data_IF_523326048939
#
_entry.id   IF_523326048939
#
_cell.length_a   1.000
_cell.length_b   1.000
_cell.length_c   1.000
_cell.angle_alpha   90.00
_cell.angle_beta   90.00
_cell.angle_gamma   90.00
#
_symmetry.space_group_name_H-M   'P 1'
#
loop_
_entity.id
_entity.type
_entity.pdbx_description
1 polymer ?
#
# COMPACT_ATOMS: atom_id res chain seq x y z
N UNK A 1 6.04 22.79 -5.37
CA UNK A 1 7.91 23.10 -5.55
C UNK A 1 8.60 21.86 -4.96
N UNK A 2 9.36 21.35 -6.33
CA UNK A 2 10.52 20.65 -5.66
C UNK A 2 11.34 21.16 -5.19
N UNK A 3 12.14 20.34 -3.70
CA UNK A 3 13.30 21.44 -2.79
C UNK A 3 14.29 20.24 -3.41
N UNK A 4 14.55 19.29 -3.66
CA UNK A 4 15.51 18.42 -3.58
C UNK A 4 15.18 16.95 -5.17
N UNK A 5 15.79 16.43 -5.53
CA UNK A 5 15.68 15.29 -6.20
C UNK A 5 16.69 14.55 -6.96
N UNK A 6 17.10 13.20 -6.48
CA UNK A 6 18.13 12.27 -6.67
C UNK A 6 17.73 11.37 -7.77
N UNK A 7 17.85 11.54 -8.67
CA UNK A 7 17.54 10.39 -9.66
C UNK A 7 18.42 9.04 -9.93
N UNK A 8 19.58 8.48 -9.23
CA UNK A 8 20.66 7.45 -8.83
C UNK A 8 21.44 8.06 -8.15
N UNK A 9 22.28 7.21 -7.72
CA UNK A 9 23.87 6.81 -7.09
C UNK A 9 24.86 7.64 -7.84
N UNK A 10 24.83 7.48 -9.08
CA UNK A 10 26.22 8.73 -9.95
C UNK A 10 25.10 8.73 -11.57
N UNK A 11 25.48 10.01 -11.97
CA UNK A 11 24.55 10.11 -12.81
C UNK A 11 25.66 9.90 -14.40
N UNK A 12 26.74 10.00 -13.85
CA UNK A 12 27.83 9.81 -14.82
C UNK A 12 27.73 8.49 -15.76
N UNK A 13 27.59 7.23 -14.55
CA UNK A 13 27.21 6.18 -15.05
C UNK A 13 25.88 5.47 -15.40
N UNK A 14 24.96 6.98 -14.91
CA UNK A 14 23.62 6.20 -15.91
C UNK A 14 22.46 7.88 -15.38
N UNK A 15 22.30 8.52 -16.80
CA UNK A 15 21.36 9.54 -16.50
C UNK A 15 20.18 8.96 -16.43
N UNK A 16 19.36 7.77 -15.93
CA UNK A 16 18.23 7.48 -15.51
C UNK A 16 17.74 8.24 -14.13
N UNK A 17 16.73 8.60 -14.16
CA UNK A 17 16.17 9.37 -13.38
C UNK A 17 14.94 8.30 -12.72
N UNK A 18 15.08 7.46 -11.29
CA UNK A 18 14.56 6.54 -11.14
C UNK A 18 13.03 7.51 -10.10
N UNK A 19 13.41 8.47 -9.88
CA UNK A 19 12.45 9.98 -8.72
C UNK A 19 10.89 10.00 -10.03
N UNK A 20 11.15 9.91 -11.51
CA UNK A 20 10.45 10.32 -12.57
C UNK A 20 9.82 9.23 -13.00
N UNK A 21 10.02 7.81 -12.92
CA UNK A 21 10.24 6.40 -12.85
C UNK A 21 9.89 6.79 -14.82
N UNK A 22 8.76 6.00 -15.35
CA UNK A 22 8.79 6.00 -17.01
C UNK A 22 9.28 7.31 -17.54
N UNK A 23 9.19 8.45 -17.26
CA UNK A 23 9.01 10.07 -17.69
C UNK A 23 10.29 10.17 -17.66
N UNK A 24 11.18 9.36 -17.21
CA UNK A 24 12.91 9.65 -17.19
C UNK A 24 13.62 8.28 -17.17
N UNK A 25 13.19 7.43 -18.30
CA UNK A 25 14.01 6.13 -18.19
C UNK A 25 13.95 4.56 -17.16
N UNK A 26 13.19 4.90 -16.16
CA UNK A 26 13.21 4.09 -15.06
C UNK A 26 12.11 3.27 -15.06
N UNK A 27 11.55 1.87 -14.11
CA UNK A 27 10.76 1.20 -14.68
C UNK A 27 9.04 1.91 -14.01
N UNK A 28 9.46 2.75 -12.57
CA UNK A 28 8.70 1.96 -11.59
C UNK A 28 9.12 1.09 -10.78
N UNK A 29 8.60 1.42 -9.21
CA UNK A 29 8.65 0.56 -8.70
C UNK A 29 7.08 0.27 -7.33
N UNK A 30 7.39 -1.42 -7.14
CA UNK A 30 5.97 -1.30 -5.93
C UNK A 30 6.25 -0.54 -4.81
N UNK A 31 4.91 -0.23 -4.21
CA UNK A 31 5.55 0.82 -3.40
C UNK A 31 5.60 0.12 -2.02
N UNK A 32 5.09 -1.01 -2.09
CA UNK A 32 5.02 -2.02 -0.80
C UNK A 32 4.14 -1.10 0.70
N UNK A 33 4.23 -1.08 1.77
CA UNK A 33 3.86 -0.38 2.60
C UNK A 33 3.19 0.79 2.89
N UNK A 34 4.10 1.53 1.56
CA UNK A 34 3.68 3.04 1.79
C UNK A 34 2.37 3.42 1.09
N UNK A 35 1.94 2.81 0.78
CA UNK A 35 0.32 2.28 0.33
C UNK A 35 -0.55 2.24 1.08
N UNK A 36 -0.41 1.68 2.63
CA UNK A 36 -0.94 1.66 3.65
C UNK A 36 -2.44 2.78 3.91
N UNK A 37 -1.20 3.85 4.23
CA UNK A 37 -2.24 5.27 4.75
C UNK A 37 -3.06 5.45 3.66
N UNK A 38 -2.92 5.16 2.37
CA UNK A 38 -3.93 5.44 1.14
C UNK A 38 -5.29 4.70 1.37
N UNK A 39 -5.22 3.44 1.70
CA UNK A 39 -6.02 2.47 2.62
C UNK A 39 -6.70 2.79 3.75
N UNK A 40 -5.63 3.43 4.60
CA UNK A 40 -6.15 4.23 5.58
C UNK A 40 -7.35 5.43 5.79
N UNK A 41 -6.48 6.19 4.85
CA UNK A 41 -7.54 7.50 4.46
C UNK A 41 -8.67 6.69 3.85
N UNK A 42 -8.76 6.03 2.75
CA UNK A 42 -10.13 6.16 2.77
C UNK A 42 -11.47 4.73 3.60
N UNK A 43 -10.46 4.20 4.47
CA UNK A 43 -11.06 3.47 5.79
C UNK A 43 -12.51 5.48 6.21
N UNK A 44 -11.69 6.12 6.63
CA UNK A 44 -11.57 7.10 7.05
C UNK A 44 -12.86 8.24 6.65
N UNK A 45 -12.36 8.01 5.08
CA UNK A 45 -13.45 8.49 4.63
C UNK A 45 -15.03 7.76 4.30
N UNK A 46 -15.12 6.69 4.57
CA UNK A 46 -16.21 5.61 4.61
C UNK A 46 -16.81 5.28 6.29
N UNK A 47 -16.05 6.12 7.17
CA UNK A 47 -16.60 6.42 8.36
C UNK A 47 -16.29 5.44 9.60
N UNK A 48 -15.20 4.41 8.84
CA UNK A 48 -14.21 3.39 9.88
C UNK A 48 -13.57 4.47 10.91
N UNK A 49 -14.01 3.89 12.28
CA UNK A 49 -13.15 4.68 13.24
C UNK A 49 -12.03 4.14 13.18
N UNK A 50 -10.67 4.88 13.53
CA UNK A 50 -9.63 5.05 14.23
C UNK A 50 -9.65 3.98 15.25
N UNK A 51 -10.38 3.88 16.29
CA UNK A 51 -10.76 2.62 17.50
C UNK A 51 -11.25 1.83 16.82
N UNK A 52 -11.51 1.34 15.56
CA UNK A 52 -12.33 -0.30 15.24
C UNK A 52 -10.91 -1.45 14.85
N UNK A 53 -11.38 -2.23 15.64
CA UNK A 53 -10.78 -3.63 16.37
C UNK A 53 -10.47 -4.38 15.07
N UNK A 54 -9.01 -4.82 14.97
CA UNK A 54 -9.05 -6.27 14.27
C UNK A 54 -8.44 -6.96 14.60
N UNK A 55 -8.19 -8.43 14.13
CA UNK A 55 -7.40 -9.56 14.59
C UNK A 55 -6.17 -9.23 13.78
N UNK A 56 -4.93 -9.33 14.70
CA UNK A 56 -3.62 -9.11 14.32
C UNK A 56 -2.92 -11.04 14.72
N UNK A 57 -2.47 -11.26 13.18
CA UNK A 57 -2.71 -12.87 13.71
C UNK A 57 -1.06 -12.34 12.57
N UNK A 58 0.11 -13.34 12.73
CA UNK A 58 1.53 -13.75 12.09
C UNK A 58 1.24 -13.35 10.64
N UNK A 59 -0.41 -14.99 10.15
CA UNK A 59 -0.18 -15.29 8.71
C UNK A 59 -1.78 -15.40 8.59
N UNK A 60 -1.89 -15.08 7.54
CA UNK A 60 -3.78 -15.09 7.30
C UNK A 60 -3.95 -15.77 5.96
N UNK A 61 -4.95 -16.54 5.57
CA UNK A 61 -5.41 -16.88 4.12
C UNK A 61 -6.97 -15.80 4.09
N UNK A 62 -6.81 -15.65 3.06
CA UNK A 62 -8.14 -14.75 2.47
C UNK A 62 -8.63 -15.48 1.24
N UNK A 63 -9.71 -16.16 1.45
CA UNK A 63 -10.03 -17.19 0.03
C UNK A 63 -10.99 -16.39 -0.74
N UNK A 64 -10.54 -16.63 -1.62
CA UNK A 64 -10.80 -16.33 -3.41
C UNK A 64 -11.01 -14.42 -2.93
N UNK A 65 -9.95 -13.64 -2.60
CA UNK A 65 -10.06 -12.67 -2.17
C UNK A 65 -9.49 -11.15 -2.48
N UNK A 66 -8.40 -11.95 -3.41
CA UNK A 66 -7.30 -11.36 -4.44
C UNK A 66 -7.52 -12.04 -5.81
N UNK A 67 -8.85 -11.33 -6.61
CA UNK A 67 -9.09 -11.85 -7.83
C UNK A 67 -9.77 -13.04 -8.40
N UNK A 68 -10.41 -13.19 -7.51
CA UNK A 68 -10.91 -14.65 -7.24
C UNK A 68 -9.74 -15.99 -6.99
N UNK A 69 -8.74 -15.77 -6.30
CA UNK A 69 -7.51 -16.36 -6.15
C UNK A 69 -7.42 -16.24 -4.68
N UNK A 70 -7.46 -17.38 -3.77
CA UNK A 70 -6.77 -17.62 -2.22
C UNK A 70 -5.49 -16.51 -2.01
N UNK A 71 -5.54 -15.46 -1.03
CA UNK A 71 -4.45 -14.74 -1.03
C UNK A 71 -3.69 -14.81 0.28
N UNK A 72 -2.72 -15.59 0.30
CA UNK A 72 -1.87 -15.67 1.77
C UNK A 72 -1.39 -14.48 2.18
N UNK A 73 -1.46 -13.61 3.18
CA UNK A 73 -0.90 -12.41 3.92
C UNK A 73 -0.50 -13.29 4.87
N UNK A 74 1.20 -12.82 5.26
CA UNK A 74 2.15 -12.71 6.38
C UNK A 74 2.68 -11.31 6.92
N UNK A 75 2.83 -11.49 8.17
CA UNK A 75 3.38 -10.31 8.60
C UNK A 75 5.24 -10.22 8.66
N UNK A 76 5.79 -9.64 8.72
CA UNK A 76 7.36 -9.52 8.81
C UNK A 76 7.78 -10.10 9.85
N UNK A 77 7.75 -9.54 10.75
CA UNK A 77 7.77 -10.49 12.34
C UNK A 77 6.62 -10.79 12.46
N UNK A 78 7.09 -12.29 13.80
CA UNK A 78 6.43 -13.24 14.25
C UNK A 78 6.17 -11.99 15.76
N UNK A 79 5.07 -10.72 15.77
CA UNK A 79 4.83 -9.87 16.67
C UNK A 79 4.07 -10.54 17.75
N UNK A 80 3.21 -9.84 18.34
CA UNK A 80 1.99 -10.64 19.05
C UNK A 80 1.21 -10.69 18.57
N UNK A 81 0.19 -11.82 18.57
CA UNK A 81 -1.35 -12.23 18.18
C UNK A 81 -2.02 -11.52 18.58
N UNK A 82 -3.25 -10.70 18.53
CA UNK A 82 -4.15 -9.94 19.33
C UNK A 82 -5.39 -9.27 18.66
N UNK A 83 -5.74 -8.31 19.29
CA UNK A 83 -7.12 -7.34 18.42
C UNK A 83 -6.43 -6.00 18.72
N UNK A 84 -6.48 -5.63 18.25
CA UNK A 84 -5.44 -4.06 17.89
C UNK A 84 -6.53 -3.14 17.11
N UNK A 85 -6.38 -2.03 17.62
CA UNK A 85 -6.75 -0.86 16.64
C UNK A 85 -6.04 -0.03 15.57
N UNK A 86 -6.66 0.28 14.59
CA UNK A 86 -6.12 0.92 12.88
C UNK A 86 -4.62 1.63 13.58
N UNK A 87 -5.05 2.75 14.76
CA UNK A 87 -3.83 3.52 15.14
C UNK A 87 -2.32 2.74 15.56
N UNK A 88 -2.79 1.16 16.45
CA UNK A 88 -2.01 0.41 16.79
C UNK A 88 -1.41 -0.31 15.28
N UNK A 89 -2.21 -1.06 14.54
CA UNK A 89 -1.90 -1.41 13.22
C UNK A 89 -1.06 -0.73 12.19
N UNK A 90 -1.28 0.78 12.05
CA UNK A 90 -0.35 2.06 11.51
C UNK A 90 0.75 1.89 12.27
N UNK A 91 1.13 1.95 13.18
CA UNK A 91 2.10 1.96 13.71
C UNK A 91 3.79 0.59 13.35
N UNK A 92 2.32 -0.81 14.11
CA UNK A 92 3.23 -1.62 13.47
C UNK A 92 3.13 -2.20 11.98
N UNK A 93 2.89 -1.43 11.21
CA UNK A 93 2.71 -1.78 9.76
C UNK A 93 1.85 -3.09 9.36
N UNK A 94 1.07 -3.73 10.37
CA UNK A 94 0.29 -4.81 9.86
C UNK A 94 -0.15 -5.46 8.87
N UNK A 95 0.37 -6.01 7.99
CA UNK A 95 0.35 -6.61 6.69
C UNK A 95 -1.60 -7.23 6.81
N UNK A 96 -1.47 -8.13 7.56
CA UNK A 96 -3.00 -8.97 7.61
C UNK A 96 -4.12 -7.80 8.23
N UNK A 97 -3.97 -6.75 9.25
CA UNK A 97 -4.96 -5.91 9.26
C UNK A 97 -5.35 -4.98 8.43
N UNK A 98 -4.51 -4.86 7.61
CA UNK A 98 -4.25 -3.70 6.21
C UNK A 98 -5.10 -4.61 5.08
N UNK A 99 -4.94 -5.77 5.03
CA UNK A 99 -5.66 -6.76 4.26
C UNK A 99 -6.78 -7.11 4.59
N UNK A 100 -7.62 -6.88 6.08
CA UNK A 100 -8.66 -6.56 6.02
C UNK A 100 -9.50 -5.55 5.68
N UNK A 101 -8.82 -4.68 6.27
CA UNK A 101 -8.82 -3.04 5.75
C UNK A 101 -9.66 -2.83 4.72
N UNK A 102 -8.19 -3.55 3.75
CA UNK A 102 -8.62 -3.14 2.13
C UNK A 102 -9.97 -4.08 1.80
N UNK A 103 -9.88 -4.95 2.09
CA UNK A 103 -10.99 -6.01 1.59
C UNK A 103 -12.74 -4.88 2.03
N UNK A 104 -12.16 -4.63 3.49
CA UNK A 104 -13.52 -3.63 3.69
C UNK A 104 -13.76 -2.82 2.86
N UNK A 105 -13.06 -1.88 2.56
CA UNK A 105 -13.08 -0.76 2.33
C UNK A 105 -13.40 -0.77 0.63
N UNK A 106 -12.17 -2.10 -0.20
CA UNK A 106 -12.50 -2.23 -1.71
C UNK A 106 -11.15 -1.67 -2.34
N UNK A 107 -11.00 -2.17 -2.77
CA UNK A 107 -10.11 -2.06 -3.72
C UNK A 107 -10.21 -0.91 -4.26
N UNK A 108 -10.99 -0.73 -5.42
CA UNK A 108 -11.33 0.49 -6.39
C UNK A 108 -11.76 1.64 -5.20
N UNK A 109 -11.86 1.82 -4.81
CA UNK A 109 -12.31 2.95 -3.63
C UNK A 109 -10.96 3.72 -2.94
N UNK A 110 -10.40 2.40 -2.61
CA UNK A 110 -8.08 2.74 -2.39
C UNK A 110 -7.80 3.35 -4.00
N UNK A 111 -8.33 2.86 -5.05
CA UNK A 111 -7.26 3.37 -6.41
C UNK A 111 -8.01 5.15 -6.86
N UNK A 112 -9.49 5.02 -6.16
CA UNK A 112 -9.90 6.41 -6.62
C UNK A 112 -8.88 7.92 -5.52
N UNK A 113 -9.07 7.09 -4.29
CA UNK A 113 -8.35 7.87 -3.02
C UNK A 113 -7.04 8.51 -3.52
N UNK A 114 -5.81 6.61 -4.21
CA UNK A 114 -4.57 7.10 -4.86
C UNK A 114 -4.76 8.37 -5.95
N UNK A 115 -5.44 8.47 -6.77
CA UNK A 115 -5.74 9.07 -8.10
C UNK A 115 -6.19 10.17 -7.24
N UNK A 116 -6.71 10.79 -6.43
CA UNK A 116 -6.82 12.40 -6.09
C UNK A 116 -6.24 12.38 -5.21
N UNK A 117 -5.07 11.59 -4.33
CA UNK A 117 -3.58 12.05 -4.01
C UNK A 117 -2.34 12.46 -5.01
N UNK A 118 -2.96 12.47 -6.25
CA UNK A 118 -2.11 13.02 -7.22
C UNK A 118 -0.98 11.40 -8.22
N UNK A 119 -1.63 9.95 -7.37
CA UNK A 119 -1.07 9.00 -8.14
C UNK A 119 -1.98 9.07 -9.19
N UNK A 120 -0.64 8.88 -10.97
CA UNK A 120 -0.68 9.01 -12.09
C UNK A 120 -0.35 7.49 -12.80
N UNK A 121 0.42 6.67 -11.96
CA UNK A 121 0.28 5.35 -12.64
C UNK A 121 -0.53 4.64 -12.72
N UNK A 122 -1.03 3.50 -13.44
CA UNK A 122 -1.71 2.44 -13.03
C UNK A 122 -1.55 1.81 -12.46
N UNK A 123 -2.63 1.82 -11.65
CA UNK A 123 -3.25 1.01 -10.30
C UNK A 123 -3.73 -0.11 -10.08
N UNK A 124 -3.37 -1.45 -10.18
CA UNK A 124 -4.41 -2.76 -10.52
C UNK A 124 -5.50 -2.50 -8.97
N UNK A 125 -6.99 -2.70 -9.41
CA UNK A 125 -8.13 -2.40 -8.65
C UNK A 125 -8.23 -3.97 -7.42
N UNK A 126 -6.70 -4.48 -7.06
CA UNK A 126 -6.86 -5.59 -6.30
C UNK A 126 -6.51 -5.41 -5.13
N UNK A 127 -6.68 -6.43 -4.20
CA UNK A 127 -6.74 -6.23 -2.67
C UNK A 127 -4.94 -6.27 -2.25
N UNK A 128 -4.22 -6.89 -2.61
CA UNK A 128 -3.04 -7.07 -2.65
C UNK A 128 -2.19 -5.64 -2.85
N UNK A 129 -2.83 -4.80 -3.81
CA UNK A 129 -2.28 -3.62 -3.54
C UNK A 129 -2.20 -2.78 -2.33
N UNK A 130 -2.86 -3.33 -1.27
CA UNK A 130 -2.86 -2.47 -0.03
C UNK A 130 -0.89 -2.81 0.69
N UNK A 131 -0.58 -4.20 0.36
CA UNK A 131 0.60 -4.80 -0.19
C UNK A 131 2.02 -4.18 -0.68
N UNK A 132 1.15 -3.07 -1.56
CA UNK A 132 2.37 -3.09 -2.53
C UNK A 132 2.37 -3.22 -4.15
N UNK A 133 1.14 -4.47 -4.25
CA UNK A 133 0.93 -5.09 -5.91
C UNK A 133 0.82 -3.87 -6.56
N UNK A 134 1.29 -3.21 -7.60
CA UNK A 134 1.39 -2.30 -8.24
C UNK A 134 2.41 -1.26 -8.07
N UNK A 135 2.82 -1.07 -9.53
CA UNK A 135 4.08 -0.33 -9.80
C UNK A 135 3.62 1.69 -9.27
N UNK A 136 4.19 2.06 -8.79
CA UNK A 136 4.19 3.82 -8.89
C UNK A 136 5.67 3.92 -8.88
N UNK A 137 5.65 5.65 -9.11
CA UNK A 137 7.25 6.64 -9.32
C UNK A 137 7.24 7.12 -7.46
N UNK A 138 8.28 8.04 -7.63
CA UNK A 138 8.35 8.96 -6.55
C UNK A 138 7.74 10.33 -6.58
N UNK A 139 7.66 10.32 -7.75
CA UNK A 139 6.60 11.67 -8.28
C UNK A 139 6.24 11.33 -9.60
#
# INVERSE_FOLDING_TARGET
RVVAMVGGRDFDASEVNLALGAAAGGSGRQPGSSFKPIVLATALEQGISLDSRFRNVYERTFPEANAGEDWEVTNYARGREDIIDLVEATTVSSNTVFADLMIEVGPANAVDVARRLGVSSELPAVNSLVLGSGEVSVL
#
